data_IF_901368045088
#
_entry.id   IF_901368045088
#
_cell.length_a   1.000
_cell.length_b   1.000
_cell.length_c   1.000
_cell.angle_alpha   90.00
_cell.angle_beta   90.00
_cell.angle_gamma   90.00
#
_symmetry.space_group_name_H-M   'P 1'
#
loop_
_entity.id
_entity.type
_entity.pdbx_description
1 polymer ?
#
# COMPACT_ATOMS: atom_id res chain seq x y z
N UNK A 1 7.86 13.57 -10.73
CA UNK A 1 7.49 13.56 -9.49
C UNK A 1 7.83 12.07 -9.60
N UNK A 2 8.73 11.23 -8.78
CA UNK A 2 8.59 9.75 -8.63
C UNK A 2 8.55 8.89 -7.69
N UNK A 3 7.48 8.26 -8.13
CA UNK A 3 6.66 7.33 -6.84
C UNK A 3 6.60 5.72 -6.75
N UNK A 4 7.47 4.94 -6.14
CA UNK A 4 7.44 3.65 -6.02
C UNK A 4 7.49 3.30 -4.49
N UNK A 5 6.81 2.04 -4.96
CA UNK A 5 6.24 0.82 -3.94
C UNK A 5 7.43 0.27 -2.88
N UNK A 6 7.99 0.85 -2.34
CA UNK A 6 9.03 0.39 -1.47
C UNK A 6 9.35 -0.99 -1.15
N UNK A 7 8.19 -1.34 -0.50
CA UNK A 7 7.76 -2.65 0.17
C UNK A 7 5.97 -2.51 0.99
N UNK A 8 5.57 -3.81 0.48
CA UNK A 8 4.48 -4.32 1.52
C UNK A 8 5.05 -5.77 2.24
N UNK A 9 3.61 -6.01 2.81
CA UNK A 9 3.21 -6.92 3.58
C UNK A 9 2.94 -7.86 2.77
N UNK A 10 3.37 -9.72 3.74
CA UNK A 10 2.91 -10.22 2.46
C UNK A 10 2.58 -11.20 3.76
N UNK A 11 2.18 -12.26 3.64
CA UNK A 11 1.34 -13.75 4.36
C UNK A 11 2.86 -14.58 4.79
N UNK A 12 3.23 -14.37 5.82
CA UNK A 12 4.70 -15.56 6.37
C UNK A 12 4.77 -16.73 5.43
N UNK A 13 4.16 -17.35 5.39
CA UNK A 13 4.43 -18.69 4.63
C UNK A 13 4.95 -18.48 3.04
N UNK A 14 4.87 -17.22 2.61
CA UNK A 14 5.27 -17.05 1.06
C UNK A 14 6.86 -16.38 1.54
N UNK A 15 7.57 -16.35 2.64
CA UNK A 15 8.97 -15.79 3.27
C UNK A 15 9.71 -16.60 2.44
N UNK A 16 9.64 -18.29 2.65
CA UNK A 16 10.78 -19.27 2.15
C UNK A 16 10.84 -19.66 1.02
N UNK A 17 9.60 -19.46 0.12
CA UNK A 17 9.44 -19.70 -1.37
C UNK A 17 8.78 -18.42 -2.12
N UNK A 18 9.72 -17.33 -1.90
CA UNK A 18 9.67 -16.26 -2.48
C UNK A 18 8.98 -16.51 -3.81
N UNK A 19 7.65 -16.36 -4.36
CA UNK A 19 7.47 -15.89 -5.59
C UNK A 19 6.40 -14.57 -5.75
N UNK A 20 7.28 -13.95 -6.31
CA UNK A 20 7.05 -12.28 -6.62
C UNK A 20 5.91 -12.52 -7.08
N UNK A 21 5.47 -13.21 -8.30
CA UNK A 21 3.91 -13.13 -8.88
C UNK A 21 3.01 -13.35 -7.72
N UNK A 22 3.27 -14.00 -6.33
CA UNK A 22 1.84 -14.31 -5.58
C UNK A 22 2.44 -13.27 -4.06
N UNK A 23 3.27 -12.84 -4.59
CA UNK A 23 3.65 -11.85 -3.49
C UNK A 23 2.45 -10.42 -2.94
N UNK A 24 1.84 -10.75 -2.67
CA UNK A 24 1.01 -9.48 -2.32
C UNK A 24 0.12 -9.88 -1.12
N UNK A 25 -0.16 -8.21 -0.72
CA UNK A 25 -0.92 -7.84 0.78
C UNK A 25 -2.23 -8.44 0.75
N UNK A 26 -2.64 -8.08 -0.54
CA UNK A 26 -4.14 -8.41 -0.62
C UNK A 26 -4.52 -9.90 -0.28
N UNK A 27 -3.84 -10.66 -0.86
CA UNK A 27 -4.03 -12.28 -0.03
C UNK A 27 -4.28 -12.34 1.75
N UNK A 28 -3.90 -11.78 2.78
CA UNK A 28 -4.47 -11.10 4.00
C UNK A 28 -5.70 -11.04 3.78
N UNK A 29 -6.06 -9.45 3.65
CA UNK A 29 -7.26 -8.80 3.41
C UNK A 29 -8.65 -9.99 3.29
N UNK A 30 -7.91 -10.32 1.73
CA UNK A 30 -9.18 -11.51 1.31
C UNK A 30 -9.64 -12.78 2.16
N UNK A 31 -8.53 -13.29 3.00
CA UNK A 31 -8.55 -14.26 3.92
C UNK A 31 -9.47 -13.98 5.34
N UNK A 32 -9.02 -12.42 5.38
CA UNK A 32 -9.29 -12.17 6.49
C UNK A 32 -10.94 -11.51 6.45
N UNK A 33 -11.51 -10.91 5.39
CA UNK A 33 -12.72 -10.91 4.72
C UNK A 33 -13.85 -11.54 5.01
N UNK A 34 -13.29 -13.16 5.00
CA UNK A 34 -13.96 -14.24 5.28
C UNK A 34 -14.42 -14.63 6.28
N UNK A 35 -13.48 -14.64 7.45
CA UNK A 35 -13.15 -15.12 8.90
C UNK A 35 -14.25 -15.29 9.31
N UNK A 36 -15.49 -14.53 9.61
CA UNK A 36 -16.61 -14.41 10.53
C UNK A 36 -17.81 -14.93 9.37
N UNK A 37 -17.51 -15.66 8.44
CA UNK A 37 -18.84 -15.90 7.73
C UNK A 37 -18.51 -17.06 7.11
N UNK A 38 -17.12 -18.02 7.60
CA UNK A 38 -16.70 -19.05 6.40
C UNK A 38 -16.68 -19.72 7.55
N UNK A 39 -17.23 -21.10 7.77
CA UNK A 39 -17.23 -22.60 8.34
C UNK A 39 -15.31 -22.84 8.32
N UNK A 40 -14.73 -22.29 7.38
CA UNK A 40 -13.13 -22.72 7.33
C UNK A 40 -12.27 -22.22 8.49
N UNK A 41 -11.61 -22.61 8.84
CA UNK A 41 -10.69 -21.95 10.01
C UNK A 41 -9.73 -21.14 8.90
N UNK A 42 -8.84 -20.41 9.62
CA UNK A 42 -8.21 -19.02 9.07
C UNK A 42 -7.07 -19.71 8.57
N UNK A 43 -6.25 -20.95 8.59
CA UNK A 43 -5.06 -21.58 8.20
C UNK A 43 -5.62 -22.13 5.89
N UNK A 44 -6.53 -22.40 6.33
CA UNK A 44 -7.46 -22.62 5.51
C UNK A 44 -7.74 -21.53 4.30
N UNK A 45 -8.41 -21.12 4.71
CA UNK A 45 -8.55 -19.25 4.24
C UNK A 45 -7.38 -18.74 3.49
N UNK A 46 -6.48 -18.56 4.86
CA UNK A 46 -5.23 -18.04 3.80
C UNK A 46 -4.35 -18.54 2.66
N UNK A 47 -4.38 -20.28 2.84
CA UNK A 47 -3.90 -20.86 1.93
C UNK A 47 -5.16 -20.64 0.35
N UNK A 48 -5.90 -20.75 0.59
CA UNK A 48 -6.95 -20.52 -0.58
C UNK A 48 -6.88 -19.36 -1.40
N UNK A 49 -6.65 -18.45 -0.48
CA UNK A 49 -6.53 -17.03 -0.69
C UNK A 49 -4.82 -16.54 -1.69
N UNK A 50 -3.90 -17.16 -1.28
CA UNK A 50 -2.52 -18.08 -1.62
C UNK A 50 -2.51 -18.37 -3.00
N UNK A 51 -3.41 -18.97 -3.29
CA UNK A 51 -3.91 -20.00 -4.24
C UNK A 51 -4.43 -19.19 -5.56
N UNK A 52 -5.75 -18.70 -5.21
CA UNK A 52 -6.54 -17.90 -6.46
C UNK A 52 -6.14 -16.77 -5.88
N UNK A 53 -5.79 -16.18 -6.03
CA UNK A 53 -4.80 -13.84 -6.26
C UNK A 53 -5.95 -13.53 -7.16
N UNK A 54 -6.97 -14.07 -8.28
CA UNK A 54 -7.31 -13.26 -9.17
C UNK A 54 -8.66 -12.97 -7.80
N UNK A 55 -9.30 -14.38 -7.47
CA UNK A 55 -10.55 -14.53 -6.67
C UNK A 55 -10.11 -13.92 -5.55
N UNK A 56 -8.89 -13.50 -4.68
CA UNK A 56 -8.85 -13.08 -3.39
C UNK A 56 -9.04 -11.25 -3.63
N UNK A 57 -8.40 -10.78 -5.07
CA UNK A 57 -8.63 -9.81 -5.45
C UNK A 57 -10.46 -8.99 -5.87
N UNK A 58 -10.90 -10.26 -6.28
CA UNK A 58 -12.68 -9.83 -6.58
C UNK A 58 -13.27 -9.37 -5.20
N UNK A 59 -12.90 -10.57 -4.47
CA UNK A 59 -13.66 -11.10 -3.21
C UNK A 59 -13.19 -9.78 -1.90
N UNK A 60 -11.86 -8.97 -2.05
CA UNK A 60 -11.59 -7.76 -1.13
C UNK A 60 -12.55 -6.52 -2.40
N UNK A 61 -12.59 -6.74 -3.72
CA UNK A 61 -13.47 -5.03 -3.95
C UNK A 61 -15.00 -5.63 -3.59
N UNK A 62 -15.71 -6.47 -3.38
CA UNK A 62 -17.25 -6.78 -3.16
C UNK A 62 -16.79 -6.72 -1.86
N UNK A 63 -16.43 -6.96 -1.02
CA UNK A 63 -16.34 -7.21 0.58
C UNK A 63 -16.07 -5.64 1.30
N UNK A 64 -15.13 -5.08 0.52
CA UNK A 64 -14.55 -3.76 1.59
C UNK A 64 -15.29 -2.98 0.47
N UNK A 65 -15.13 -2.33 -0.59
CA UNK A 65 -15.99 -1.50 -1.37
C UNK A 65 -17.54 -1.68 -1.55
N UNK A 66 -17.74 -2.56 -1.96
CA UNK A 66 -19.43 -2.87 -2.33
C UNK A 66 -20.09 -2.98 -0.78
N UNK A 67 -19.56 -3.29 0.08
CA UNK A 67 -20.14 -4.02 1.34
C UNK A 67 -19.97 -2.86 2.86
N UNK A 68 -19.13 -2.24 2.55
CA UNK A 68 -18.42 -0.91 3.12
C UNK A 68 -17.47 -1.66 4.88
N UNK A 69 -17.13 -2.82 4.34
CA UNK A 69 -16.40 -3.32 5.51
C UNK A 69 -14.67 -2.89 5.55
N UNK A 70 -15.00 -1.76 5.48
CA UNK A 70 -13.26 -1.16 4.97
C UNK A 70 -12.18 -1.33 5.86
N UNK A 71 -12.58 -2.07 7.59
CA UNK A 71 -11.24 -2.01 8.56
C UNK A 71 -10.31 -3.44 8.16
N UNK A 72 -11.19 -4.49 7.13
CA UNK A 72 -10.16 -5.23 6.45
C UNK A 72 -9.17 -4.59 5.44
N UNK A 73 -9.67 -3.80 4.97
CA UNK A 73 -8.29 -3.12 3.86
C UNK A 73 -6.97 -2.77 4.87
N UNK A 74 -7.44 -2.58 6.12
CA UNK A 74 -5.93 -1.96 6.89
C UNK A 74 -5.40 -2.77 7.37
N UNK A 75 -5.63 -3.96 7.18
CA UNK A 75 -4.53 -5.58 6.97
C UNK A 75 -3.40 -5.50 5.60
N UNK A 76 -3.22 -4.73 4.88
CA UNK A 76 -2.79 -4.48 3.79
C UNK A 76 -2.17 -3.14 3.67
N UNK A 77 -0.87 -3.38 4.41
CA UNK A 77 0.76 -2.15 4.17
C UNK A 77 1.54 -1.98 3.35
N UNK A 78 1.59 -0.93 2.84
CA UNK A 78 2.54 -0.78 1.94
C UNK A 78 3.44 0.58 2.11
N UNK A 79 4.96 0.29 2.02
CA UNK A 79 5.65 1.51 2.34
C UNK A 79 6.09 1.76 0.93
N UNK A 80 5.55 3.46 0.12
CA UNK A 80 5.50 4.28 -0.41
C UNK A 80 6.98 5.44 -0.19
N UNK A 81 7.66 5.11 -1.60
CA UNK A 81 8.51 6.45 -1.26
C UNK A 81 8.50 7.87 -2.49
N UNK A 82 8.21 8.74 -1.86
CA UNK A 82 7.99 9.86 -2.78
C UNK A 82 9.14 10.86 -2.89
N UNK A 83 9.60 10.88 -4.36
CA UNK A 83 10.94 11.51 -4.36
C UNK A 83 10.75 12.44 -5.06
N UNK A 84 11.85 13.31 -5.40
CA UNK A 84 11.05 14.75 -6.19
C UNK A 84 9.94 15.32 -6.32
N UNK A 85 9.45 15.45 -4.82
CA UNK A 85 8.07 16.57 -4.81
C UNK A 85 8.38 17.70 -4.28
N UNK A 86 7.65 18.51 -4.27
CA UNK A 86 7.72 20.04 -3.49
C UNK A 86 7.56 19.92 -2.53
N UNK A 87 8.12 21.00 -1.12
CA UNK A 87 7.46 20.95 0.51
C UNK A 87 5.74 21.36 0.69
N UNK A 88 4.99 21.90 -0.47
CA UNK A 88 4.14 21.92 -0.33
C UNK A 88 2.69 20.85 -0.14
N UNK A 89 3.49 19.80 -1.66
CA UNK A 89 2.97 18.45 -1.63
C UNK A 89 3.96 17.33 -0.24
N UNK A 90 4.82 17.44 0.11
CA UNK A 90 4.96 16.86 1.69
C UNK A 90 4.19 16.80 2.64
N UNK A 91 4.22 18.89 2.85
CA UNK A 91 3.13 18.84 4.36
C UNK A 91 1.69 18.24 3.63
N UNK A 92 1.29 18.64 2.56
CA UNK A 92 -0.33 17.77 2.26
C UNK A 92 -0.31 16.36 2.74
N UNK A 93 0.79 15.50 1.76
CA UNK A 93 0.55 14.09 2.53
C UNK A 93 1.10 13.64 3.77
N UNK A 94 1.58 14.51 4.39
CA UNK A 94 1.89 14.30 5.91
C UNK A 94 0.85 15.14 7.08
N UNK A 95 -0.38 15.32 6.27
CA UNK A 95 -1.73 15.98 7.17
C UNK A 95 -2.45 14.54 7.56
N UNK A 96 -2.25 12.96 6.43
CA UNK A 96 -2.36 12.01 7.18
C UNK A 96 -2.56 12.00 8.38
N UNK A 97 -3.26 11.50 9.16
CA UNK A 97 -2.83 10.77 10.81
C UNK A 97 -2.74 9.34 10.80
N UNK A 98 -3.41 8.62 9.57
CA UNK A 98 -2.96 7.24 9.81
C UNK A 98 -1.89 6.88 9.14
N UNK A 99 -0.47 7.09 8.67
CA UNK A 99 0.05 6.92 8.42
C UNK A 99 1.51 7.37 9.18
N UNK A 100 2.86 6.45 9.03
CA UNK A 100 3.63 7.09 8.93
C UNK A 100 4.69 7.65 8.32
N UNK A 101 5.27 8.55 8.43
CA UNK A 101 6.56 9.31 7.24
C UNK A 101 8.10 9.38 7.93
N UNK A 102 8.80 9.62 6.98
CA UNK A 102 10.32 10.34 7.61
C UNK A 102 10.54 10.97 6.18
N UNK A 103 10.94 12.22 6.53
CA UNK A 103 11.27 13.05 6.03
C UNK A 103 12.60 13.09 5.58
N UNK A 104 13.36 13.25 4.68
CA UNK A 104 14.31 14.14 4.20
C UNK A 104 15.13 15.58 4.45
N UNK A 105 15.80 15.52 6.46
CA UNK A 105 15.08 16.75 7.24
C UNK A 105 16.46 17.68 6.48
N UNK A 106 15.56 18.78 6.68
CA UNK A 106 16.13 20.17 5.77
C UNK A 106 17.96 20.51 7.13
N UNK A 107 17.37 19.90 8.69
CA UNK A 107 18.33 20.52 9.53
C UNK A 107 19.56 19.73 9.29
N UNK A 108 19.98 18.80 8.67
CA UNK A 108 20.90 17.94 8.58
C UNK A 108 21.49 17.97 7.14
N UNK A 109 20.59 17.67 6.42
CA UNK A 109 20.93 17.67 5.01
C UNK A 109 20.54 19.00 4.07
N UNK A 110 21.97 19.74 3.81
CA UNK A 110 21.88 20.61 2.71
C UNK A 110 21.31 20.39 1.13
N UNK A 111 19.86 21.11 1.05
CA UNK A 111 19.43 20.73 -0.20
C UNK A 111 20.29 21.90 -1.13
N UNK A 112 20.91 21.44 -2.59
CA UNK A 112 21.36 22.19 -3.37
C UNK A 112 19.86 22.94 -3.99
N UNK A 113 20.00 23.88 -4.40
CA UNK A 113 19.04 25.10 -5.31
C UNK A 113 17.92 23.74 -6.54
N UNK A 114 17.07 23.24 -5.20
CA UNK A 114 16.23 22.15 -6.11
C UNK A 114 14.87 22.90 -5.66
N UNK A 115 14.24 22.94 -6.97
CA UNK A 115 12.60 23.78 -6.74
C UNK A 115 11.69 22.64 -8.24
N UNK A 116 10.83 22.72 -7.88
CA UNK A 116 9.81 21.98 -8.55
C UNK A 116 9.50 22.77 -9.81
N UNK A 117 8.89 22.94 -10.84
CA UNK A 117 8.37 23.51 -11.52
C UNK A 117 6.83 22.88 -12.09
N UNK A 118 5.58 23.28 -11.21
CA UNK A 118 4.47 23.08 -12.02
C UNK A 118 4.30 22.61 -13.78
N UNK A 119 4.08 21.46 -14.40
CA UNK A 119 4.42 21.54 -15.51
C UNK A 119 3.25 22.71 -15.93
N UNK A 120 2.36 22.49 -15.43
CA UNK A 120 1.06 24.24 -16.18
C UNK A 120 1.85 25.26 -16.16
N UNK A 121 3.09 25.05 -15.64
CA UNK A 121 3.94 26.62 -15.68
C UNK A 121 5.33 26.75 -16.71
N UNK A 122 5.33 25.55 -16.97
CA UNK A 122 6.75 25.19 -17.78
C UNK A 122 6.54 25.71 -19.32
N UNK A 123 5.17 26.05 -19.60
CA UNK A 123 4.76 26.70 -21.06
C UNK A 123 4.63 28.09 -20.89
N UNK A 124 4.67 28.69 -19.61
CA UNK A 124 4.46 30.64 -19.61
C UNK A 124 6.21 31.09 -19.61
N UNK A 125 6.40 31.74 -20.06
CA UNK A 125 7.71 32.35 -19.84
C UNK A 125 8.16 33.25 -18.80
#
# INVERSE_FOLDING_TARGET
>A
MKVSIAGYNIDSSQIALLDAQKATPESISAAYARISRSEKDIASLRQEALQEIIRARKSNQNIIFEMGHSSIAEHAVFNIDLVGISRLLTETVQRSRLASFTEKSQRYVTFQSSYVIPEELGQYP
#
